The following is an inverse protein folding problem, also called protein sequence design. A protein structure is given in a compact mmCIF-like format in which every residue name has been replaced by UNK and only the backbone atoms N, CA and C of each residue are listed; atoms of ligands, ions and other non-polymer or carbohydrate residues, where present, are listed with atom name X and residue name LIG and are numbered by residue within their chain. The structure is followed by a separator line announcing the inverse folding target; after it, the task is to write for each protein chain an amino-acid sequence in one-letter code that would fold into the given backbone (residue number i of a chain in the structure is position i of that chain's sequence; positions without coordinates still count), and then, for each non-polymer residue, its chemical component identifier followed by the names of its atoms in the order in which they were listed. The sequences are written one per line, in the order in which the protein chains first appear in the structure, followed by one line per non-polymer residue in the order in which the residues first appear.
data_IF_124960234215
#
_entry.id   IF_124960234215
#
_cell.length_a   1.000
_cell.length_b   1.000
_cell.length_c   1.000
_cell.angle_alpha   90.00
_cell.angle_beta   90.00
_cell.angle_gamma   90.00
#
_symmetry.space_group_name_H-M   'P 1'
#
loop_
_entity.id
_entity.type
_entity.pdbx_description
1 polymer ?
#
# COMPACT_ATOMS: atom_id res chain seq x y z
N UNK A 1 16.51 -1.85 35.28
CA UNK A 1 15.60 -1.54 33.51
C UNK A 1 15.72 -2.13 32.83
N UNK A 2 14.66 -3.27 32.43
CA UNK A 2 14.39 -3.92 30.93
C UNK A 2 14.19 -3.10 29.87
N UNK A 3 15.09 -3.41 29.10
CA UNK A 3 15.23 -2.59 27.74
C UNK A 3 13.93 -3.70 27.04
N UNK A 4 12.26 -3.18 26.66
CA UNK A 4 11.86 -4.07 26.36
C UNK A 4 11.67 -3.73 24.41
N UNK A 5 12.85 -4.94 23.96
CA UNK A 5 13.20 -4.31 22.40
C UNK A 5 11.64 -4.90 21.51
N UNK A 6 11.40 -3.87 21.23
CA UNK A 6 10.31 -3.79 20.37
C UNK A 6 10.73 -4.75 19.17
N UNK A 7 10.03 -5.19 18.94
CA UNK A 7 10.47 -6.51 17.73
C UNK A 7 10.04 -5.73 16.62
N UNK A 8 10.33 -5.38 15.58
CA UNK A 8 10.15 -4.37 14.63
C UNK A 8 9.74 -6.04 13.79
N UNK A 9 8.29 -5.65 13.09
CA UNK A 9 7.44 -6.51 12.40
C UNK A 9 8.17 -6.94 11.30
N UNK A 10 8.38 -8.52 11.25
CA UNK A 10 8.87 -8.75 9.85
C UNK A 10 8.41 -9.18 9.20
N UNK A 11 8.58 -8.00 8.12
CA UNK A 11 8.14 -8.12 6.52
C UNK A 11 8.88 -8.86 5.92
N UNK A 12 9.24 -10.15 5.82
CA UNK A 12 9.66 -11.26 5.27
C UNK A 12 8.62 -11.35 4.36
N UNK A 13 9.01 -11.42 3.69
CA UNK A 13 8.01 -11.59 1.78
C UNK A 13 7.14 -12.58 1.74
N UNK A 14 6.48 -12.38 2.85
CA UNK A 14 5.44 -13.08 2.95
C UNK A 14 4.03 -13.77 2.46
N UNK A 15 3.81 -14.94 2.22
CA UNK A 15 1.98 -14.99 1.33
C UNK A 15 1.51 -14.84 1.79
N UNK A 16 0.46 -13.81 0.99
CA UNK A 16 -0.50 -12.94 1.35
C UNK A 16 -1.85 -14.34 1.45
N UNK A 17 -2.61 -14.11 2.30
CA UNK A 17 -4.01 -15.10 2.64
C UNK A 17 -4.97 -14.08 2.42
N UNK A 18 -6.09 -14.95 1.88
CA UNK A 18 -7.30 -13.94 1.81
C UNK A 18 -8.47 -15.11 2.29
N UNK A 19 -9.69 -14.18 2.20
CA UNK A 19 -10.84 -14.90 2.46
C UNK A 19 -12.50 -13.84 2.60
N UNK A 20 -13.33 -14.09 1.61
CA UNK A 20 -14.70 -13.25 1.83
C UNK A 20 -15.90 -13.77 2.73
N UNK A 21 -16.23 -12.78 3.75
CA UNK A 21 -17.06 -12.97 4.19
C UNK A 21 -18.42 -12.97 4.03
N UNK A 22 -19.69 -13.77 4.64
CA UNK A 22 -20.75 -13.48 3.95
C UNK A 22 -21.41 -12.32 3.67
N UNK A 23 -20.97 -10.98 4.07
CA UNK A 23 -21.46 -9.93 3.71
C UNK A 23 -20.64 -9.58 2.05
N UNK A 24 -19.66 -10.38 1.68
CA UNK A 24 -19.19 -10.03 0.45
C UNK A 24 -17.94 -9.31 0.72
N UNK A 25 -17.74 -8.98 2.00
CA UNK A 25 -16.03 -8.10 2.55
C UNK A 25 -14.99 -9.11 2.29
N UNK A 26 -13.64 -8.66 1.42
CA UNK A 26 -12.68 -9.32 1.55
C UNK A 26 -11.48 -8.90 2.20
N UNK A 27 -10.91 -10.21 2.98
CA UNK A 27 -10.34 -9.74 4.54
C UNK A 27 -8.85 -10.14 3.47
N UNK A 28 -8.18 -9.55 3.58
CA UNK A 28 -6.81 -10.10 3.12
C UNK A 28 -5.65 -9.90 4.56
N UNK A 29 -4.84 -11.24 5.04
CA UNK A 29 -3.52 -10.48 5.67
C UNK A 29 -2.16 -11.67 5.45
N UNK A 30 -1.21 -11.44 5.77
CA UNK A 30 0.10 -11.45 6.00
C UNK A 30 0.32 -12.73 7.12
N UNK A 31 -0.46 -12.86 8.40
CA UNK A 31 -0.27 -13.19 8.94
C UNK A 31 -1.83 -14.17 9.77
N UNK A 32 -1.99 -15.59 9.00
CA UNK A 32 -3.81 -15.43 9.20
C UNK A 32 -3.94 -16.58 10.79
N UNK A 33 -2.69 -16.67 11.37
CA UNK A 33 -2.51 -16.73 12.98
C UNK A 33 -3.77 -18.19 13.22
N UNK A 34 -3.69 -19.11 12.53
CA UNK A 34 -4.40 -20.10 12.42
C UNK A 34 -5.83 -19.99 11.80
N UNK A 35 -6.44 -19.21 11.36
CA UNK A 35 -8.33 -19.30 11.00
C UNK A 35 -7.84 -19.51 9.67
N UNK A 36 -8.63 -20.71 9.08
CA UNK A 36 -8.17 -21.13 8.14
C UNK A 36 -9.42 -20.78 7.13
N UNK A 37 -10.11 -19.90 7.63
CA UNK A 37 -10.80 -19.44 6.50
C UNK A 37 -9.43 -18.60 5.50
N UNK A 38 -8.64 -18.09 6.17
CA UNK A 38 -7.70 -17.48 5.06
C UNK A 38 -7.12 -18.74 4.30
N UNK A 39 -7.12 -18.75 2.77
CA UNK A 39 -6.96 -19.51 2.18
C UNK A 39 -5.52 -18.23 1.19
N UNK A 40 -4.40 -19.23 0.76
CA UNK A 40 -3.13 -18.71 0.31
C UNK A 40 -3.72 -17.64 -1.00
N UNK A 41 -3.33 -16.70 -0.76
CA UNK A 41 -3.51 -15.88 -2.29
C UNK A 41 -2.96 -15.97 -3.53
N UNK A 42 -3.23 -17.18 -4.59
CA UNK A 42 -2.69 -17.43 -5.72
C UNK A 42 -2.55 -16.19 -6.57
N UNK A 43 -2.31 -15.14 -6.52
CA UNK A 43 -2.24 -14.11 -7.07
C UNK A 43 -1.85 -14.83 -8.34
N UNK A 44 -2.46 -14.99 -9.35
CA UNK A 44 -1.98 -16.01 -10.06
C UNK A 44 -1.30 -15.46 -11.29
N UNK A 45 -0.03 -16.76 -11.33
CA UNK A 45 1.67 -16.21 -11.79
C UNK A 45 1.18 -15.59 -13.86
N UNK A 46 -0.40 -15.96 -13.73
CA UNK A 46 -0.86 -15.51 -15.59
C UNK A 46 -1.30 -14.40 -15.77
N UNK A 47 -0.35 -13.41 -14.56
CA UNK A 47 -0.23 -12.10 -15.07
C UNK A 47 0.92 -11.81 -16.09
N UNK A 48 0.64 -12.61 -17.56
CA UNK A 48 2.14 -12.72 -18.55
C UNK A 48 1.62 -11.28 -18.94
N UNK A 49 2.41 -11.22 -19.88
CA UNK A 49 2.27 -9.89 -21.23
C UNK A 49 0.94 -8.96 -21.24
N UNK A 50 -0.40 -9.62 -21.28
CA UNK A 50 -1.86 -9.50 -21.37
C UNK A 50 -2.12 -9.38 -19.96
N UNK A 51 -1.59 -9.22 -18.76
CA UNK A 51 -2.41 -8.32 -17.38
C UNK A 51 -3.26 -7.18 -17.43
N UNK A 52 -4.26 -7.16 -17.39
CA UNK A 52 -4.79 -5.70 -17.16
C UNK A 52 -3.73 -4.80 -16.48
N UNK A 53 -2.72 -5.22 -16.11
CA UNK A 53 -2.26 -3.81 -15.37
C UNK A 53 -0.79 -4.02 -15.86
N UNK A 54 -0.41 -3.49 -16.68
CA UNK A 54 1.18 -2.85 -17.01
C UNK A 54 1.52 -1.90 -16.08
N UNK A 55 2.72 -3.62 -15.43
CA UNK A 55 3.59 -2.37 -14.67
C UNK A 55 4.46 -1.30 -15.32
N UNK A 56 4.48 -0.28 -14.63
CA UNK A 56 5.32 1.12 -14.98
C UNK A 56 6.48 0.88 -14.15
N UNK A 57 7.78 0.74 -15.04
CA UNK A 57 9.00 0.44 -14.37
C UNK A 57 9.84 1.79 -14.78
N UNK A 58 10.14 2.11 -13.37
CA UNK A 58 11.00 3.42 -13.31
C UNK A 58 11.88 3.28 -12.17
N UNK A 59 13.21 3.77 -12.59
CA UNK A 59 14.47 4.07 -11.55
C UNK A 59 14.50 5.11 -10.35
N UNK A 60 13.74 6.24 -11.14
CA UNK A 60 14.00 7.25 -10.89
C UNK A 60 13.83 7.94 -10.02
N UNK A 61 12.47 7.49 -8.97
CA UNK A 61 12.20 7.71 -7.31
C UNK A 61 13.19 6.27 -6.62
N UNK A 62 13.81 5.74 -7.23
CA UNK A 62 13.96 4.25 -5.84
C UNK A 62 14.99 4.88 -5.16
N UNK A 63 15.61 5.83 -5.17
CA UNK A 63 16.64 6.70 -4.18
C UNK A 63 15.73 6.76 -3.02
N UNK A 64 14.49 8.07 -3.72
CA UNK A 64 14.28 8.58 -2.66
C UNK A 64 12.76 7.37 -1.96
N UNK A 65 12.47 6.69 -2.84
CA UNK A 65 11.82 5.91 -2.10
C UNK A 65 12.83 5.11 -1.05
N UNK A 66 13.47 4.65 -1.23
CA UNK A 66 14.17 3.99 -0.14
C UNK A 66 14.48 4.44 1.18
N UNK A 67 15.05 6.19 0.74
CA UNK A 67 14.99 6.83 2.13
C UNK A 67 13.67 6.80 2.82
N UNK A 68 12.33 7.26 2.19
CA UNK A 68 11.40 7.36 2.79
C UNK A 68 10.69 5.98 3.44
N UNK A 69 11.28 4.88 3.27
CA UNK A 69 10.85 3.30 3.45
C UNK A 69 11.50 3.35 4.31
N UNK A 70 13.12 3.79 4.47
CA UNK A 70 14.20 2.89 6.01
C UNK A 70 13.23 4.08 6.98
N UNK A 71 12.70 5.12 7.12
CA UNK A 71 12.33 5.96 7.82
C UNK A 71 11.27 5.82 8.92
N UNK A 72 10.19 5.12 8.16
CA UNK A 72 9.15 4.70 8.49
C UNK A 72 9.27 3.17 8.60
N UNK A 73 10.24 2.62 8.29
CA UNK A 73 10.15 0.76 8.45
C UNK A 73 9.16 0.04 7.22
N UNK A 74 9.24 0.28 6.18
CA UNK A 74 8.26 -0.24 5.50
C UNK A 74 9.37 -0.60 4.44
N UNK A 75 8.49 -1.55 3.91
CA UNK A 75 9.83 -2.24 2.45
C UNK A 75 9.94 -1.67 1.12
N UNK A 76 10.23 -0.76 0.88
CA UNK A 76 10.56 -0.16 -0.39
C UNK A 76 10.14 -0.52 -2.00
N UNK A 77 9.88 -1.27 -1.96
CA UNK A 77 8.85 -2.00 -2.97
C UNK A 77 7.30 -1.95 -2.85
N UNK A 78 6.93 -1.80 -1.42
CA UNK A 78 5.62 -1.56 -1.11
C UNK A 78 5.32 -0.03 -1.67
N UNK A 79 5.76 1.22 -1.02
CA UNK A 79 6.53 2.19 -1.66
C UNK A 79 5.92 2.29 -2.71
N UNK A 80 6.78 1.71 -3.44
CA UNK A 80 6.73 1.61 -5.48
C UNK A 80 5.36 1.18 -5.63
N UNK A 81 5.20 0.35 -5.07
CA UNK A 81 3.80 -0.10 -5.34
C UNK A 81 2.85 0.69 -5.20
N UNK A 82 2.62 1.38 -4.62
CA UNK A 82 1.60 2.71 -3.93
C UNK A 82 1.88 3.56 -5.06
N UNK A 83 2.93 3.92 -5.68
CA UNK A 83 3.36 5.29 -6.23
C UNK A 83 3.21 4.51 -7.67
N UNK A 84 3.16 3.32 -7.79
CA UNK A 84 2.59 2.57 -9.42
C UNK A 84 1.15 2.97 -9.83
N UNK A 85 0.72 2.45 -8.95
CA UNK A 85 -0.57 2.48 -8.63
C UNK A 85 -1.69 3.71 -8.60
N UNK A 86 -1.24 4.76 -7.80
CA UNK A 86 -1.44 6.07 -7.41
C UNK A 86 -1.53 6.79 -8.93
N UNK A 87 -0.14 7.05 -9.10
CA UNK A 87 -0.13 8.21 -10.59
C UNK A 87 0.57 7.50 -11.84
N UNK A 88 1.23 6.25 -11.47
CA UNK A 88 2.21 5.42 -12.78
C UNK A 88 3.43 6.86 -12.63
N UNK A 89 4.36 6.74 -11.63
CA UNK A 89 5.07 7.70 -11.12
C UNK A 89 5.23 8.84 -11.89
N UNK A 90 3.99 9.55 -12.12
CA UNK A 90 3.57 11.22 -12.93
C UNK A 90 3.69 11.75 -11.40
N UNK A 91 4.64 12.54 -11.42
CA UNK A 91 4.69 13.56 -9.75
C UNK A 91 4.02 15.15 -9.86
N UNK A 92 2.94 15.19 -11.53
CA UNK A 92 2.47 16.31 -11.80
C UNK A 92 0.77 15.64 -11.62
N UNK A 93 0.35 14.27 -10.64
CA UNK A 93 -0.98 13.93 -11.28
C UNK A 93 -1.51 14.54 -10.29
N UNK A 94 -3.25 14.77 -10.71
CA UNK A 94 -3.81 15.31 -10.30
C UNK A 94 -5.44 14.23 -10.28
N UNK A 95 -6.25 13.48 -9.72
CA UNK A 95 -7.10 13.01 -9.50
C UNK A 95 -7.86 13.85 -9.86
N UNK A 96 -9.59 13.56 -10.48
CA UNK A 96 -11.16 14.21 -10.09
C UNK A 96 -11.36 14.72 -8.72
N UNK A 97 -11.09 13.91 -7.65
CA UNK A 97 -11.34 14.19 -6.71
C UNK A 97 -10.30 14.88 -5.67
N UNK A 98 -9.14 15.59 -5.99
CA UNK A 98 -8.39 16.55 -6.02
C UNK A 98 -6.74 15.53 -5.51
N UNK A 99 -6.74 14.50 -5.34
CA UNK A 99 -5.87 14.16 -5.05
C UNK A 99 -4.40 14.47 -5.87
N UNK A 100 -3.36 14.21 -5.05
CA UNK A 100 -2.02 15.23 -5.98
C UNK A 100 -0.45 14.19 -5.70
N UNK A 101 0.15 14.37 -6.93
CA UNK A 101 1.37 13.85 -7.01
C UNK A 101 1.42 12.53 -6.71
N UNK A 102 2.81 12.28 -6.47
CA UNK A 102 2.98 10.49 -6.53
C UNK A 102 2.24 9.46 -6.33
N UNK A 103 2.00 9.71 -4.61
CA UNK A 103 1.48 8.85 -3.83
C UNK A 103 -0.04 9.73 -3.71
N UNK A 104 -0.48 10.57 -4.39
CA UNK A 104 -1.72 10.67 -4.55
C UNK A 104 -3.02 11.54 -3.13
N UNK A 105 -2.04 12.47 -2.34
CA UNK A 105 -2.34 12.76 -1.47
C UNK A 105 -3.60 13.78 -1.86
N UNK A 106 -4.65 13.84 -0.86
CA UNK A 106 -5.17 14.69 -0.67
C UNK A 106 -5.45 15.44 0.28
N UNK A 107 -5.20 16.87 -0.40
CA UNK A 107 -5.08 18.18 0.53
C UNK A 107 -5.18 17.64 2.05
N UNK A 108 -5.99 17.43 2.63
CA UNK A 108 -6.52 17.27 4.12
C UNK A 108 -4.97 16.43 4.43
N UNK A 109 -5.11 15.27 3.66
CA UNK A 109 -3.63 14.20 4.34
C UNK A 109 -2.51 14.89 3.77
N UNK A 110 -2.54 15.64 2.77
CA UNK A 110 -0.89 16.35 2.29
C UNK A 110 -1.05 17.27 3.80
N UNK A 111 -1.91 17.85 4.39
CA UNK A 111 -1.25 19.03 5.70
C UNK A 111 -1.39 18.33 6.84
N UNK A 112 -1.97 17.47 7.25
CA UNK A 112 -1.54 16.12 7.89
C UNK A 112 -0.14 15.85 8.19
N UNK A 113 0.23 15.42 6.76
CA UNK A 113 1.59 14.69 6.55
C UNK A 113 2.49 15.82 6.84
N UNK A 114 2.34 17.30 6.98
CA UNK A 114 3.78 18.24 7.26
C UNK A 114 4.25 18.86 5.01
N UNK A 115 3.17 18.16 3.73
CA UNK A 115 3.17 18.40 3.06
C UNK A 115 2.73 19.70 2.40
N UNK A 116 3.84 20.73 2.33
CA UNK A 116 3.57 21.94 1.87
C UNK A 116 3.49 22.18 0.02
N UNK A 117 3.78 21.42 -0.31
CA UNK A 117 3.76 20.84 -1.66
C UNK A 117 3.55 20.03 -2.43
N UNK A 118 2.89 19.15 -2.61
CA UNK A 118 2.16 18.12 -2.46
C UNK A 118 2.81 17.75 -4.52
N UNK A 119 3.23 18.11 -5.29
CA UNK A 119 3.83 18.08 -6.51
C UNK A 119 5.54 18.11 -6.71
N UNK A 120 6.26 18.33 -5.00
CA UNK A 120 7.58 17.90 -5.08
C UNK A 120 7.70 16.45 -4.59
N UNK A 121 8.32 15.98 -4.89
CA UNK A 121 8.55 14.63 -5.42
C UNK A 121 9.06 14.30 -3.62
N UNK A 122 9.93 14.71 -3.06
CA UNK A 122 10.61 14.03 -2.01
C UNK A 122 9.60 14.54 -0.49
N UNK A 123 8.62 15.45 -0.45
CA UNK A 123 7.78 15.68 -0.04
C UNK A 123 6.48 15.10 0.04
N UNK A 124 6.12 15.01 -0.77
CA UNK A 124 5.17 13.47 -1.79
C UNK A 124 5.46 11.96 -0.85
N UNK A 125 6.42 12.36 -1.23
CA UNK A 125 6.45 10.17 -0.88
C UNK A 125 7.17 10.40 0.74
N UNK A 126 7.39 10.65 0.74
CA UNK A 126 7.47 11.27 2.68
C UNK A 126 6.70 11.22 3.48
N UNK A 127 5.62 12.08 2.95
CA UNK A 127 4.02 12.13 3.61
C UNK A 127 3.15 11.12 3.40
N UNK A 128 3.92 10.72 1.66
CA UNK A 128 2.11 9.46 1.39
C UNK A 128 3.24 8.12 2.16
N UNK A 129 4.27 7.97 2.90
CA UNK A 129 5.06 7.16 3.44
C UNK A 129 4.43 6.64 4.65
N UNK A 130 4.80 7.83 5.34
CA UNK A 130 4.06 8.19 6.70
C UNK A 130 2.37 8.02 7.27
N UNK A 131 1.85 8.45 5.90
CA UNK A 131 0.52 8.10 6.37
C UNK A 131 0.18 6.42 5.88
N UNK A 132 0.52 5.71 5.14
CA UNK A 132 0.39 4.73 4.77
C UNK A 132 1.14 3.89 6.12
N UNK A 133 1.85 4.25 6.51
CA UNK A 133 2.86 3.69 8.22
C UNK A 133 1.72 3.87 8.71
N UNK A 134 0.76 4.98 9.60
CA UNK A 134 0.00 5.55 10.09
C UNK A 134 -1.42 4.36 9.43
N UNK A 135 -1.81 4.00 8.49
CA UNK A 135 -2.69 2.93 8.11
C UNK A 135 -2.06 1.37 8.51
N UNK A 136 -0.75 1.14 8.09
CA UNK A 136 -0.48 -0.24 8.46
C UNK A 136 -0.65 -0.39 10.11
N UNK A 137 -0.27 1.00 11.26
CA UNK A 137 0.13 0.47 12.41
C UNK A 137 -1.68 0.74 13.28
N UNK A 138 -2.65 1.51 12.41
CA UNK A 138 -4.30 1.21 12.44
C UNK A 138 -4.60 -0.10 12.82
N UNK A 139 -4.41 -0.71 11.15
CA UNK A 139 -5.18 -2.03 10.86
C UNK A 139 -4.54 -3.19 11.33
N UNK A 140 -2.90 -3.12 11.34
CA UNK A 140 -2.05 -4.77 11.70
C UNK A 140 -2.34 -5.35 10.41
N UNK A 141 -3.10 -5.47 9.63
CA UNK A 141 -3.28 -6.03 8.38
C UNK A 141 -2.98 -5.16 6.77
N UNK A 142 -2.35 -5.72 5.89
CA UNK A 142 -2.14 -5.07 4.80
C UNK A 142 -2.84 -4.64 4.17
N UNK A 143 -4.27 -5.00 3.37
CA UNK A 143 -4.80 -5.31 2.59
C UNK A 143 -6.17 -4.32 3.22
N UNK A 144 -6.36 -4.34 4.61
CA UNK A 144 -7.22 -3.24 5.53
C UNK A 144 -6.57 -1.85 4.85
N UNK A 145 -5.04 -1.56 5.44
CA UNK A 145 -3.93 -0.58 5.43
C UNK A 145 -3.71 0.09 3.86
N UNK A 146 -4.34 -0.56 2.77
CA UNK A 146 -4.45 -0.24 1.46
C UNK A 146 -5.49 0.13 1.17
N UNK A 147 -6.62 -0.34 1.98
CA UNK A 147 -8.27 -0.16 1.42
C UNK A 147 -8.23 1.27 2.28
N UNK A 148 -7.89 1.42 3.47
CA UNK A 148 -7.79 2.74 3.91
C UNK A 148 -7.24 4.03 3.59
N UNK A 149 -5.84 3.58 2.93
CA UNK A 149 -5.38 4.05 1.89
C UNK A 149 -6.21 5.07 1.28
N UNK A 150 -6.72 4.23 0.51
CA UNK A 150 -7.53 4.42 -1.13
C UNK A 150 -8.88 5.03 -0.36
N UNK A 151 -9.63 4.32 0.13
CA UNK A 151 -10.95 4.56 0.25
C UNK A 151 -11.13 5.55 1.81
N UNK A 152 -10.29 5.90 2.35
CA UNK A 152 -10.30 6.27 4.19
C UNK A 152 -11.06 5.23 4.89
N UNK A 153 -10.09 5.87 5.98
CA UNK A 153 -10.17 4.69 7.22
C UNK A 153 -11.59 4.86 7.57
N UNK A 154 -12.54 5.63 7.76
CA UNK A 154 -13.69 6.03 8.24
C UNK A 154 -14.59 4.62 7.16
N UNK A 155 -14.41 4.14 6.01
CA UNK A 155 -15.03 3.16 5.21
C UNK A 155 -14.21 2.02 5.88
N UNK A 156 -13.13 1.53 5.81
CA UNK A 156 -12.45 0.51 6.61
C UNK A 156 -12.94 -0.02 7.56
N UNK A 157 -13.21 1.40 8.75
CA UNK A 157 -13.94 0.83 9.92
C UNK A 157 -15.39 0.13 10.06
N UNK A 158 -16.21 1.26 9.02
CA UNK A 158 -17.86 0.85 8.88
C UNK A 158 -18.04 -0.55 8.06
N UNK A 159 -17.00 -0.83 7.35
CA UNK A 159 -17.22 -2.02 6.72
C UNK A 159 -16.61 -3.47 7.79
N UNK A 160 -15.80 -3.45 8.72
CA UNK A 160 -14.92 -3.83 9.13
C UNK A 160 -14.12 -4.57 8.35
N UNK A 161 -13.81 -4.11 7.47
CA UNK A 161 -12.50 -4.66 6.36
C UNK A 161 -12.06 -3.95 5.21
N UNK A 162 -12.16 -4.45 4.26
CA UNK A 162 -12.18 -3.81 2.55
C UNK A 162 -13.68 -3.52 2.41
N UNK A 163 -13.81 -2.74 1.74
CA UNK A 163 -14.85 -2.43 1.43
C UNK A 163 -15.52 -2.83 0.17
N UNK A 164 -16.63 -3.23 -0.48
CA UNK A 164 -17.61 -3.84 -1.56
C UNK A 164 -17.51 -2.88 -2.60
N UNK A 165 -16.51 -2.07 -2.81
CA UNK A 165 -16.44 -1.06 -3.51
C UNK A 165 -15.41 -1.75 -4.60
N UNK A 166 -16.11 -1.85 -5.88
CA UNK A 166 -15.15 -2.54 -6.95
C UNK A 166 -13.41 -1.51 -7.47
N UNK A 167 -13.13 0.23 -7.24
CA UNK A 167 -12.21 0.74 -6.91
C UNK A 167 -11.50 0.31 -5.95
N UNK A 168 -11.83 0.38 -4.16
CA UNK A 168 -11.08 -0.15 -3.54
C UNK A 168 -10.51 -1.70 -3.85
N UNK A 169 -11.22 -2.45 -4.05
CA UNK A 169 -10.99 -3.62 -4.24
C UNK A 169 -9.56 -4.20 -5.31
N UNK A 170 -9.81 -3.21 -6.65
CA UNK A 170 -9.04 -3.25 -7.53
C UNK A 170 -7.99 -2.99 -6.91
N UNK A 171 -7.68 -1.85 -6.67
CA UNK A 171 -6.70 -1.00 -6.25
C UNK A 171 -5.84 -1.47 -5.02
N UNK A 172 -5.87 -2.58 -4.43
CA UNK A 172 -5.86 -3.57 -3.21
C UNK A 172 -5.07 -4.79 -3.93
N UNK A 173 -5.82 -5.16 -4.99
CA UNK A 173 -5.15 -6.10 -5.69
C UNK A 173 -4.22 -5.68 -6.33
N UNK A 174 -4.10 -4.50 -6.77
CA UNK A 174 -3.29 -3.53 -7.85
C UNK A 174 -1.88 -3.41 -7.47
N UNK A 175 -1.79 -3.22 -6.50
CA UNK A 175 -0.74 -2.63 -5.14
C UNK A 175 -0.25 -4.22 -5.08
N UNK A 176 -0.69 -5.01 -4.45
CA UNK A 176 -0.45 -5.85 -4.19
C UNK A 176 0.49 -7.00 -5.44
N UNK A 177 0.12 -7.01 -6.74
CA UNK A 177 0.28 -7.56 -7.62
C UNK A 177 1.97 -6.67 -7.79
N UNK A 178 1.84 -5.35 -7.88
CA UNK A 178 3.24 -4.33 -8.00
C UNK A 178 4.13 -4.92 -6.97
N UNK A 179 3.50 -4.76 -6.03
CA UNK A 179 4.62 -4.78 -4.30
C UNK A 179 5.86 -6.35 -4.78
N UNK A 180 4.73 -7.78 -4.75
CA UNK A 180 5.44 -8.37 -5.54
C UNK A 180 6.50 -8.79 -6.54
N UNK A 181 6.09 -7.92 -7.73
CA UNK A 181 7.28 -7.35 -9.01
C UNK A 181 8.05 -6.67 -8.24
N UNK A 182 7.85 -6.12 -7.36
CA UNK A 182 8.96 -4.88 -7.14
C UNK A 182 9.93 -5.29 -6.22
N UNK A 183 9.67 -6.41 -5.49
CA UNK A 183 10.15 -6.78 -4.34
C UNK A 183 11.80 -7.13 -4.54
N UNK A 184 12.11 -8.06 -6.24
CA UNK A 184 13.67 -7.61 -6.73
C UNK A 184 14.00 -6.39 -7.11
N UNK A 185 13.67 -5.73 -6.84
CA UNK A 185 14.67 -4.00 -7.19
C UNK A 185 15.22 -3.43 -6.09
N UNK A 186 14.95 -4.06 -4.95
CA UNK A 186 15.54 -3.75 -3.73
C UNK A 186 16.27 -5.26 -2.84
N UNK A 187 16.29 -5.99 -3.56
CA UNK A 187 17.13 -6.79 -3.13
C UNK A 187 18.38 -7.23 -3.53
N UNK A 188 19.33 -6.50 -2.36
CA UNK A 188 20.50 -6.69 -2.09
C UNK A 188 21.21 -7.35 -1.29
#
# INVERSE_FOLDING_TARGET
MALLAVAAPAWAGGQIYAFVDPDGVTHFTNRPRGDKRFKPVRLRDNYSASSKYREPRTQKYDPLIGDAAADEGIPPALVKAVIAAESNFKSDAVSHKGAQGLMQLMPETAEQMGVENPFEPAQNVRGGTSYLRAMIDRYGDLGRALAAYNAGPSMVDRYGGIPPFQETQDYVDRVLTYYRRYHGDFAR
#
